data_IF_189746200416
#
_entry.id   IF_189746200416
#
_cell.length_a   1.000
_cell.length_b   1.000
_cell.length_c   1.000
_cell.angle_alpha   90.00
_cell.angle_beta   90.00
_cell.angle_gamma   90.00
#
_symmetry.space_group_name_H-M   'P 1'
#
loop_
_entity.id
_entity.type
_entity.pdbx_description
1 polymer ?
#
# COMPACT_ATOMS: atom_id res chain seq x y z
N UNK A 1 4.29 -16.88 3.68
CA UNK A 1 5.16 -16.10 4.73
C UNK A 1 5.92 -15.07 3.78
N UNK A 2 5.86 -13.81 4.54
CA UNK A 2 7.01 -12.88 3.65
C UNK A 2 8.44 -13.23 3.78
N UNK A 3 9.07 -13.26 2.89
CA UNK A 3 10.90 -13.80 3.11
C UNK A 3 11.37 -13.04 3.90
N UNK A 4 12.20 -13.66 4.28
CA UNK A 4 13.50 -13.31 5.81
C UNK A 4 13.94 -11.71 6.06
N UNK A 5 13.32 -10.91 4.48
CA UNK A 5 13.64 -9.30 4.92
C UNK A 5 12.36 -8.51 5.34
N UNK A 6 11.56 -9.09 5.45
CA UNK A 6 9.94 -8.72 5.81
C UNK A 6 10.00 -8.33 7.82
N UNK A 7 10.47 -7.28 7.93
CA UNK A 7 9.65 -6.15 9.60
C UNK A 7 8.98 -5.88 9.71
N UNK A 8 8.33 -6.62 11.07
CA UNK A 8 7.19 -5.43 12.04
C UNK A 8 8.01 -4.28 12.49
N UNK A 9 7.00 -3.54 12.38
CA UNK A 9 7.46 -2.05 13.11
C UNK A 9 6.85 -2.29 14.27
N UNK A 10 7.43 -1.49 15.25
CA UNK A 10 6.78 -0.82 16.10
C UNK A 10 5.73 -0.43 16.43
N UNK A 11 5.08 -0.15 17.55
CA UNK A 11 3.64 0.65 17.12
C UNK A 11 3.63 1.79 16.94
N UNK A 12 4.28 2.35 17.90
CA UNK A 12 4.71 4.05 17.30
C UNK A 12 5.20 4.30 15.84
N UNK A 13 6.13 3.34 15.26
CA UNK A 13 6.65 3.37 14.22
C UNK A 13 5.16 3.00 13.34
N UNK A 14 4.67 1.96 13.29
CA UNK A 14 3.59 1.95 12.40
C UNK A 14 2.12 3.08 12.45
N UNK A 15 2.03 3.94 13.41
CA UNK A 15 1.23 4.61 13.75
C UNK A 15 1.81 6.14 13.46
N UNK A 16 2.66 6.49 13.49
CA UNK A 16 3.77 7.43 12.37
C UNK A 16 3.05 7.25 10.88
N UNK A 17 3.32 6.02 10.10
CA UNK A 17 3.28 5.37 9.15
C UNK A 17 1.77 5.50 8.48
N UNK A 18 1.31 5.24 9.01
CA UNK A 18 -0.48 5.62 9.26
C UNK A 18 -0.98 6.77 8.96
N UNK A 19 -0.04 8.14 9.93
CA UNK A 19 -0.55 9.24 9.46
C UNK A 19 0.10 10.10 8.14
N UNK A 20 0.98 9.54 8.05
CA UNK A 20 2.34 9.64 6.65
C UNK A 20 1.03 9.42 5.69
N UNK A 21 0.58 8.12 5.55
CA UNK A 21 -0.28 7.87 4.57
C UNK A 21 -1.72 8.82 4.61
N UNK A 22 -2.50 8.90 5.86
CA UNK A 22 -3.49 9.84 5.79
C UNK A 22 -3.08 11.25 5.29
N UNK A 23 -2.04 11.56 5.72
CA UNK A 23 -2.06 13.32 5.49
C UNK A 23 -1.39 13.21 3.95
N UNK A 24 -1.22 12.21 3.12
CA UNK A 24 -0.72 11.92 1.95
C UNK A 24 -1.51 11.72 0.84
N UNK A 25 -2.92 11.00 0.90
CA UNK A 25 -3.66 10.74 0.64
C UNK A 25 -5.09 11.03 0.93
N UNK A 26 -6.17 11.66 0.31
CA UNK A 26 -7.41 11.93 1.05
C UNK A 26 -8.18 10.31 1.21
N UNK A 27 -8.58 9.97 2.26
CA UNK A 27 -9.48 9.14 3.01
C UNK A 27 -10.91 9.51 3.08
N UNK A 28 -11.68 8.79 2.75
CA UNK A 28 -13.43 8.28 3.16
C UNK A 28 -13.57 8.36 4.97
N UNK A 29 -14.11 8.49 5.39
CA UNK A 29 -14.26 8.32 6.83
C UNK A 29 -14.52 6.70 6.80
N UNK A 30 -15.19 5.90 5.93
CA UNK A 30 -14.94 4.58 6.04
C UNK A 30 -13.59 4.05 6.08
N UNK A 31 -12.66 4.78 5.54
CA UNK A 31 -11.23 4.11 5.49
C UNK A 31 -10.64 3.73 4.33
N UNK A 32 -11.70 4.63 3.09
CA UNK A 32 -11.29 3.76 1.86
C UNK A 32 -10.63 5.23 1.04
N UNK A 33 -9.35 5.24 0.59
CA UNK A 33 -8.73 6.61 -0.18
C UNK A 33 -9.67 6.99 -1.23
N UNK A 34 -10.30 8.28 -1.32
CA UNK A 34 -11.04 8.97 -1.96
C UNK A 34 -10.30 9.10 -3.26
N UNK A 35 -10.40 8.16 -4.37
CA UNK A 35 -9.67 8.54 -5.66
C UNK A 35 -9.96 9.60 -6.30
N UNK A 36 -11.39 10.12 -6.22
CA UNK A 36 -11.99 10.74 -7.43
C UNK A 36 -11.00 12.21 -7.07
N UNK A 37 -10.45 12.37 -5.78
CA UNK A 37 -9.35 13.45 -5.07
C UNK A 37 -7.97 13.08 -5.43
N UNK A 38 -7.55 11.96 -6.08
CA UNK A 38 -6.60 11.27 -6.52
C UNK A 38 -6.58 12.00 -7.84
N UNK A 39 -5.01 13.07 -8.35
CA UNK A 39 -5.54 13.58 -9.73
C UNK A 39 -4.86 12.51 -10.89
N UNK A 40 -3.07 11.61 -9.97
CA UNK A 40 -2.52 10.45 -10.70
C UNK A 40 -3.21 9.99 -10.37
N UNK A 41 -3.63 8.80 -11.01
CA UNK A 41 -4.06 7.42 -10.25
C UNK A 41 -4.69 6.15 -11.66
N UNK A 42 -4.13 5.33 -11.77
CA UNK A 42 -4.56 3.98 -12.28
C UNK A 42 -5.35 2.21 -11.97
N UNK A 43 -6.15 2.46 -12.36
CA UNK A 43 -6.77 0.98 -11.80
C UNK A 43 -5.86 0.18 -12.33
N UNK A 44 -5.87 -0.96 -11.65
CA UNK A 44 -4.40 -2.17 -12.16
C UNK A 44 -5.86 -3.23 -12.19
N UNK A 45 -5.37 -3.97 -13.50
CA UNK A 45 -6.53 -4.70 -14.34
C UNK A 45 -5.71 -6.14 -13.49
N UNK A 46 -4.50 -6.19 -13.26
CA UNK A 46 -4.04 -7.69 -13.46
C UNK A 46 -2.42 -7.09 -12.64
N UNK A 47 -2.38 -8.35 -11.78
CA UNK A 47 -0.87 -8.02 -11.04
C UNK A 47 0.63 -8.00 -11.77
N UNK A 48 0.47 -8.35 -13.05
CA UNK A 48 1.32 -8.44 -13.68
C UNK A 48 1.81 -7.00 -14.35
N UNK A 49 0.66 -6.18 -14.20
CA UNK A 49 0.75 -4.62 -14.49
C UNK A 49 1.60 -3.85 -13.23
N UNK A 50 1.24 -4.44 -11.71
CA UNK A 50 2.03 -3.64 -10.55
C UNK A 50 3.34 -3.90 -11.00
N UNK A 51 4.08 -4.72 -11.33
CA UNK A 51 5.45 -4.48 -11.27
C UNK A 51 6.12 -3.44 -12.45
N UNK A 52 5.25 -3.17 -13.42
CA UNK A 52 5.48 -2.36 -14.47
C UNK A 52 5.53 -0.97 -13.97
N UNK A 53 4.60 -0.61 -12.91
CA UNK A 53 4.11 0.33 -12.31
C UNK A 53 5.03 1.01 -11.00
N UNK A 54 5.75 0.32 -10.64
CA UNK A 54 6.72 0.64 -9.42
C UNK A 54 8.10 0.54 -9.62
N UNK A 55 9.03 0.51 -8.82
CA UNK A 55 10.15 0.65 -9.37
C UNK A 55 10.71 -0.83 -8.23
N UNK A 56 11.50 -1.35 -8.89
CA UNK A 56 11.86 -2.50 -7.81
C UNK A 56 13.06 -2.15 -6.92
N UNK A 57 13.35 -2.78 -5.64
CA UNK A 57 13.19 -2.72 -4.65
C UNK A 57 13.44 -1.41 -4.08
N UNK A 58 12.15 -1.07 -4.41
CA UNK A 58 11.20 0.09 -3.51
C UNK A 58 11.03 -0.40 -1.93
N UNK A 59 11.55 0.50 -1.16
CA UNK A 59 10.69 0.37 0.41
C UNK A 59 9.22 0.13 0.33
N UNK A 60 8.85 -0.44 1.04
CA UNK A 60 7.04 -0.48 0.99
C UNK A 60 6.72 -1.22 2.08
N UNK A 61 5.88 -0.09 2.70
CA UNK A 61 5.10 -0.41 3.94
C UNK A 61 3.88 -0.93 3.65
N UNK A 62 3.02 -2.32 4.25
CA UNK A 62 2.35 -3.18 4.05
C UNK A 62 1.45 -2.48 5.31
N UNK A 63 0.30 -2.10 5.07
CA UNK A 63 -0.72 -1.87 6.25
C UNK A 63 -2.45 -2.63 5.77
N UNK A 64 -2.82 -3.20 6.52
CA UNK A 64 -4.03 -3.62 6.38
C UNK A 64 -5.45 -2.75 7.36
N UNK A 65 -6.32 -2.42 6.50
CA UNK A 65 -7.25 -1.84 7.17
C UNK A 65 -6.89 -0.77 7.83
N UNK A 66 -8.61 0.54 8.51
CA UNK A 66 -8.11 1.05 9.94
C UNK A 66 -8.15 0.34 10.94
N UNK A 67 -7.18 -0.25 11.79
CA UNK A 67 -7.44 -1.44 12.84
C UNK A 67 -5.70 -1.64 13.49
N UNK A 68 -5.46 -2.12 14.25
CA UNK A 68 -4.34 -2.25 15.11
C UNK A 68 -3.49 -3.37 14.50
N UNK A 69 -3.56 -3.61 13.61
CA UNK A 69 -3.07 -4.35 12.35
C UNK A 69 -1.50 -4.22 12.74
N UNK A 70 -0.57 -5.05 12.50
CA UNK A 70 0.63 -4.89 12.73
C UNK A 70 1.48 -4.32 11.19
N UNK A 71 2.12 -3.52 11.18
CA UNK A 71 2.51 -2.51 9.70
C UNK A 71 3.69 -3.37 9.45
N UNK A 72 3.78 -4.35 8.46
CA UNK A 72 4.87 -4.45 7.59
C UNK A 72 5.69 -3.94 6.94
N UNK A 73 7.37 -3.50 6.61
CA UNK A 73 7.82 -2.98 6.02
C UNK A 73 8.91 -4.16 4.94
N UNK A 74 9.12 -4.06 3.92
CA UNK A 74 9.48 -5.05 2.67
C UNK A 74 9.81 -4.65 1.52
N UNK A 75 10.44 -5.23 1.26
CA UNK A 75 11.38 -4.60 -0.48
C UNK A 75 9.78 -4.94 -1.69
N UNK A 76 9.50 -4.52 -2.56
CA UNK A 76 8.93 -4.88 -3.97
C UNK A 76 8.80 -6.06 -4.40
N UNK A 77 10.17 -6.42 -4.37
CA UNK A 77 10.42 -7.80 -4.91
C UNK A 77 9.29 -8.72 -3.88
N UNK A 78 9.82 -9.00 -2.92
CA UNK A 78 9.34 -9.96 -1.47
C UNK A 78 7.70 -9.53 -1.45
N UNK A 79 7.70 -8.52 -1.40
CA UNK A 79 6.08 -8.11 -2.03
C UNK A 79 5.25 -9.01 -2.90
N UNK A 80 6.01 -8.85 -4.19
CA UNK A 80 5.01 -9.12 -4.90
C UNK A 80 5.43 -10.65 -5.78
N UNK A 81 5.97 -11.04 -5.24
CA UNK A 81 6.74 -12.77 -4.73
C UNK A 81 5.45 -13.55 -3.80
N UNK A 82 4.61 -12.84 -2.87
CA UNK A 82 3.51 -13.23 -2.05
C UNK A 82 2.43 -12.38 -1.62
N UNK A 83 2.46 -11.76 -2.71
CA UNK A 83 1.15 -11.01 -3.13
C UNK A 83 -0.13 -11.41 -2.54
N UNK A 84 -0.81 -12.90 -3.01
CA UNK A 84 -1.76 -13.32 -2.17
C UNK A 84 -1.66 -13.52 -1.02
N UNK A 85 -0.71 -13.85 0.01
CA UNK A 85 -0.35 -13.64 1.17
C UNK A 85 -0.21 -12.56 1.72
N UNK A 86 -0.11 -11.05 1.29
CA UNK A 86 -0.47 -10.15 1.66
C UNK A 86 -1.61 -9.66 1.56
N UNK A 87 -2.29 -9.58 0.53
CA UNK A 87 -3.99 -9.27 0.26
C UNK A 87 -4.51 -10.17 1.37
N UNK A 88 -4.09 -11.36 1.54
CA UNK A 88 -5.17 -12.22 2.57
C UNK A 88 -5.75 -12.16 4.04
N UNK A 89 -4.50 -10.51 4.28
CA UNK A 89 -4.62 -10.87 6.05
C UNK A 89 -5.37 -9.61 6.54
N UNK A 90 -6.36 -8.91 5.59
CA UNK A 90 -7.08 -7.89 6.25
C UNK A 90 -8.12 -7.58 5.11
N UNK A 91 -9.30 -7.11 5.13
CA UNK A 91 -10.53 -6.88 4.50
C UNK A 91 -9.48 -5.54 3.21
N UNK A 92 -8.88 -4.76 3.45
CA UNK A 92 -8.36 -3.30 2.91
C UNK A 92 -7.07 -3.95 3.16
N UNK A 93 -5.71 -3.88 1.94
CA UNK A 93 -4.57 -3.52 1.70
C UNK A 93 -4.00 -2.48 1.19
N UNK A 94 -3.29 -1.70 1.84
CA UNK A 94 -2.59 -0.88 1.33
C UNK A 94 -1.06 -0.79 1.07
N UNK A 95 -0.13 -0.95 0.09
CA UNK A 95 1.23 -0.57 -0.18
C UNK A 95 1.47 0.54 -0.41
N UNK A 96 2.39 0.83 0.41
CA UNK A 96 2.76 2.32 0.82
C UNK A 96 4.11 2.62 0.63
N UNK A 97 4.64 3.39 -0.42
CA UNK A 97 5.66 3.89 -0.44
C UNK A 97 6.13 5.76 -0.38
N UNK A 98 6.11 6.37 0.71
CA UNK A 98 5.93 7.71 1.07
C UNK A 98 6.73 8.61 -0.48
N UNK A 99 5.86 9.17 -0.22
CA UNK A 99 6.14 10.42 -1.57
C UNK A 99 6.39 9.90 -2.93
N UNK A 100 6.08 8.33 -3.00
CA UNK A 100 6.60 7.70 -4.58
C UNK A 100 4.63 7.16 -4.97
N UNK A 101 4.31 6.29 -4.26
CA UNK A 101 2.71 5.71 -4.74
C UNK A 101 2.12 5.19 -3.60
N UNK A 102 1.07 4.79 -3.64
CA UNK A 102 0.18 3.93 -2.60
C UNK A 102 -0.82 3.23 -3.67
N UNK A 103 -0.95 1.65 -3.39
CA UNK A 103 -1.30 0.85 -4.05
C UNK A 103 -2.73 0.40 -2.85
N UNK A 104 -3.92 0.83 -3.62
CA UNK A 104 -4.98 -0.07 -2.16
C UNK A 104 -5.34 -1.17 -2.83
N UNK A 105 -5.38 -2.54 -2.44
CA UNK A 105 -6.43 -3.53 -2.88
C UNK A 105 -7.59 -3.79 -1.84
N UNK A 106 -8.59 -3.16 -2.55
CA UNK A 106 -10.00 -3.16 -2.13
C UNK A 106 -10.84 -4.37 -1.77
N UNK A 107 -11.37 -4.65 -0.92
CA UNK A 107 -11.85 -5.95 -0.81
C UNK A 107 -13.26 -6.50 -1.51
N UNK A 108 -13.80 -5.41 -2.39
CA UNK A 108 -14.64 -5.30 -3.35
C UNK A 108 -13.77 -5.71 -5.09
N UNK A 109 -12.78 -6.55 -5.26
CA UNK A 109 -11.25 -6.14 -5.96
C UNK A 109 -11.49 -5.32 -6.68
N UNK A 110 -11.34 -4.25 -6.51
CA UNK A 110 -10.80 -3.05 -7.19
C UNK A 110 -9.30 -2.78 -7.05
N UNK A 111 -8.33 -2.92 -7.66
CA UNK A 111 -6.99 -2.61 -7.07
C UNK A 111 -6.78 -1.24 -8.08
N UNK A 112 -6.01 0.06 -7.33
CA UNK A 112 -5.93 1.16 -7.59
C UNK A 112 -4.28 1.42 -7.39
N UNK A 113 -3.51 1.97 -8.08
CA UNK A 113 -2.40 2.80 -7.67
C UNK A 113 -3.04 4.47 -7.71
N UNK A 114 -1.95 5.38 -6.33
CA UNK A 114 -2.06 6.41 -6.84
C UNK A 114 -0.95 6.73 -6.90
N UNK A 115 0.01 8.26 -7.74
CA UNK A 115 1.31 8.70 -7.29
C UNK A 115 1.44 9.74 -6.35
N UNK A 116 2.58 9.88 -5.93
CA UNK A 116 2.60 11.02 -5.14
C UNK A 116 2.70 12.24 -5.96
N UNK A 117 2.47 13.59 -5.96
CA UNK A 117 2.71 14.71 -6.18
C UNK A 117 3.72 14.77 -6.93
N UNK A 118 5.28 14.62 -6.00
CA UNK A 118 6.51 14.58 -6.36
C UNK A 118 7.00 14.11 -7.78
N UNK A 119 6.28 12.97 -8.39
CA UNK A 119 6.35 12.11 -9.56
C UNK A 119 6.27 12.85 -10.80
N UNK A 120 5.68 14.32 -10.69
CA UNK A 120 5.55 15.19 -12.15
C UNK A 120 6.73 16.06 -12.22
#
# INVERSE_FOLDING_TARGET
>A
MLGAEAKELSPERGSEIYKLLNDSYPFEWWGRINWNMVALKHAIDSMDQISHLIPLESKIYILWSTGPAPILYANSNDILRNIDDVTAVGSDTYLFCPNNFVIEFYHEGEIIIGFGKDRI
#
